data_IF_508007884668
#
_entry.id   IF_508007884668
#
_cell.length_a   1.000
_cell.length_b   1.000
_cell.length_c   1.000
_cell.angle_alpha   90.00
_cell.angle_beta   90.00
_cell.angle_gamma   90.00
#
_symmetry.space_group_name_H-M   'P 1'
#
loop_
_entity.id
_entity.type
_entity.pdbx_description
1 polymer ?
#
# COMPACT_ATOMS: atom_id res chain seq x y z
N UNK A 1 -55.27 12.84 44.40
CA UNK A 1 -55.74 14.03 44.31
C UNK A 1 -54.49 14.83 44.93
N UNK A 2 -53.89 15.84 44.50
CA UNK A 2 -53.00 17.03 44.69
C UNK A 2 -53.72 17.56 45.94
N UNK A 3 -52.44 18.10 46.92
CA UNK A 3 -51.95 19.01 47.36
C UNK A 3 -51.16 19.13 48.74
N UNK A 4 -50.23 20.22 48.80
CA UNK A 4 -49.72 21.09 49.38
C UNK A 4 -48.35 21.03 49.78
N UNK A 5 -47.96 22.56 48.57
CA UNK A 5 -47.65 23.50 49.28
C UNK A 5 -46.70 23.86 50.65
N UNK A 6 -45.38 23.92 50.32
CA UNK A 6 -44.87 25.67 50.61
C UNK A 6 -43.35 26.11 50.15
N UNK A 7 -43.59 27.48 49.44
CA UNK A 7 -42.11 27.65 48.74
C UNK A 7 -41.93 28.47 50.31
N UNK A 8 -40.29 29.34 50.31
CA UNK A 8 -40.19 30.55 50.67
C UNK A 8 -39.25 30.81 51.93
N UNK A 9 -38.02 31.62 51.11
CA UNK A 9 -37.10 31.76 52.53
C UNK A 9 -36.61 31.07 52.91
N UNK A 10 -34.65 30.96 52.93
CA UNK A 10 -34.14 32.36 52.58
C UNK A 10 -32.58 31.76 52.36
N UNK A 11 -32.32 33.06 51.65
CA UNK A 11 -30.75 32.84 51.20
C UNK A 11 -29.39 32.66 51.86
N UNK A 12 -28.56 32.84 51.26
CA UNK A 12 -27.20 32.46 51.84
C UNK A 12 -26.27 31.58 52.57
N UNK A 13 -25.29 30.97 51.48
CA UNK A 13 -24.17 30.70 52.25
C UNK A 13 -23.25 29.58 51.48
N UNK A 14 -22.84 30.62 50.58
CA UNK A 14 -21.24 30.22 49.75
C UNK A 14 -20.40 29.56 50.60
N UNK A 15 -20.03 28.21 50.35
CA UNK A 15 -18.84 27.35 50.33
C UNK A 15 -18.34 26.59 49.32
N UNK A 16 -16.78 27.61 48.85
CA UNK A 16 -15.88 26.76 47.98
C UNK A 16 -15.40 26.18 48.13
N UNK A 17 -15.96 24.77 47.47
CA UNK A 17 -15.52 23.85 47.14
C UNK A 17 -14.38 23.90 45.60
N UNK A 18 -13.39 23.77 45.79
CA UNK A 18 -12.36 24.18 44.85
C UNK A 18 -11.72 22.84 44.79
N UNK A 19 -12.18 21.88 43.77
CA UNK A 19 -11.25 20.28 43.69
C UNK A 19 -10.04 20.83 42.76
N UNK A 20 -9.09 20.57 43.97
CA UNK A 20 -7.69 20.30 43.28
C UNK A 20 -7.69 18.95 42.64
N UNK A 21 -8.04 19.51 41.29
CA UNK A 21 -7.17 18.51 40.61
C UNK A 21 -5.99 18.44 40.38
N UNK A 22 -5.10 18.10 40.73
CA UNK A 22 -3.58 17.50 40.92
C UNK A 22 -3.74 16.96 39.50
N UNK A 23 -3.13 17.49 38.42
CA UNK A 23 -3.07 16.72 37.31
C UNK A 23 -1.55 16.35 37.57
N UNK A 24 -1.70 14.97 38.12
CA UNK A 24 -0.42 14.21 37.76
C UNK A 24 0.46 14.12 36.21
N UNK A 25 1.73 14.51 36.27
CA UNK A 25 1.92 15.38 34.89
C UNK A 25 2.88 13.38 34.70
N UNK A 26 2.72 12.81 33.86
CA UNK A 26 2.77 11.71 33.15
C UNK A 26 4.29 11.82 32.90
N UNK A 27 5.37 12.21 34.01
CA UNK A 27 6.77 12.07 33.75
C UNK A 27 6.91 10.93 32.52
N UNK A 28 7.59 10.89 31.61
CA UNK A 28 7.73 10.46 30.56
C UNK A 28 9.16 9.58 31.06
N UNK A 29 8.78 8.20 31.38
CA UNK A 29 10.24 7.44 32.29
C UNK A 29 11.21 7.37 31.49
N UNK A 30 12.47 8.55 31.65
CA UNK A 30 13.37 8.43 30.46
C UNK A 30 14.09 6.93 31.86
N UNK A 31 14.83 6.48 31.15
CA UNK A 31 15.81 5.18 31.93
C UNK A 31 16.81 5.70 32.07
N UNK A 32 18.01 5.74 32.54
CA UNK A 32 19.40 6.17 32.46
C UNK A 32 20.18 5.17 32.96
N UNK A 33 20.69 4.31 31.63
CA UNK A 33 22.10 3.28 32.27
C UNK A 33 23.50 4.02 31.66
N UNK A 34 24.10 3.04 33.01
CA UNK A 34 25.63 3.47 32.76
C UNK A 34 26.35 2.18 32.64
N UNK A 35 26.77 2.23 31.34
CA UNK A 35 27.78 1.15 30.99
C UNK A 35 29.05 1.72 30.80
N UNK A 36 30.15 0.38 30.86
CA UNK A 36 31.24 0.48 30.35
C UNK A 36 31.44 -0.68 28.90
N UNK A 37 31.72 0.15 27.80
CA UNK A 37 32.02 -0.51 26.49
C UNK A 37 33.71 -0.88 26.77
N UNK A 38 34.57 -1.90 25.85
CA UNK A 38 35.58 -1.99 25.45
C UNK A 38 35.48 -2.62 24.61
N UNK A 39 37.27 -2.04 23.44
CA UNK A 39 37.43 -2.52 22.55
C UNK A 39 38.86 -2.77 22.36
N UNK A 40 39.52 -3.47 21.53
CA UNK A 40 40.71 -3.64 21.36
C UNK A 40 40.76 -3.52 19.72
N UNK A 41 41.72 -2.44 19.64
CA UNK A 41 42.10 -2.05 18.28
C UNK A 41 42.57 -2.97 17.46
N UNK A 42 41.98 -3.10 15.93
CA UNK A 42 42.71 -4.69 15.28
C UNK A 42 43.29 -4.11 13.85
N UNK A 43 44.11 -4.79 13.88
CA UNK A 43 45.16 -4.77 12.64
C UNK A 43 44.56 -3.85 11.44
N UNK A 44 44.66 -2.59 11.18
CA UNK A 44 44.24 -1.66 10.03
C UNK A 44 42.98 -0.39 10.83
N UNK A 45 42.67 -0.72 12.04
CA UNK A 45 41.84 0.45 12.69
C UNK A 45 42.82 1.76 12.62
N UNK A 46 42.51 2.68 12.45
CA UNK A 46 42.95 3.93 12.76
C UNK A 46 42.48 4.36 14.04
N UNK A 47 43.01 5.37 14.47
CA UNK A 47 42.48 6.00 16.75
C UNK A 47 41.19 6.49 16.54
N UNK A 48 40.64 7.15 15.35
CA UNK A 48 39.15 7.45 15.50
C UNK A 48 38.49 6.72 15.20
N UNK A 49 38.44 5.61 14.29
CA UNK A 49 37.78 4.46 14.25
C UNK A 49 37.32 3.26 15.32
N UNK A 50 38.31 3.18 15.65
CA UNK A 50 38.36 2.50 17.23
C UNK A 50 37.42 3.06 18.47
N UNK A 51 37.51 4.53 18.95
CA UNK A 51 36.81 5.35 19.23
C UNK A 51 35.55 5.59 19.22
N UNK A 52 35.27 5.26 17.54
CA UNK A 52 33.73 5.28 17.57
C UNK A 52 33.50 4.05 17.18
N UNK A 53 34.17 2.54 17.31
CA UNK A 53 33.80 1.35 17.46
C UNK A 53 33.22 1.08 19.29
N UNK A 54 34.19 1.60 20.21
CA UNK A 54 34.01 1.19 21.47
C UNK A 54 32.81 2.27 21.97
N UNK A 55 32.20 3.55 21.19
CA UNK A 55 31.19 4.09 21.35
C UNK A 55 30.07 3.23 20.81
N UNK A 56 30.17 2.67 19.94
CA UNK A 56 28.82 2.21 19.34
C UNK A 56 28.43 0.41 20.32
N UNK A 57 29.93 0.02 20.35
CA UNK A 57 30.12 -0.86 21.08
C UNK A 57 29.12 -0.88 23.07
N UNK A 58 29.51 0.39 23.30
CA UNK A 58 28.72 1.07 24.69
C UNK A 58 27.39 1.12 24.96
N UNK A 59 27.35 1.98 23.84
CA UNK A 59 25.89 2.01 23.17
C UNK A 59 24.84 1.00 23.25
N UNK A 60 25.40 0.00 22.50
CA UNK A 60 24.69 -1.00 22.21
C UNK A 60 24.28 -2.03 23.02
N UNK A 61 25.25 -2.07 24.25
CA UNK A 61 25.26 -2.90 25.86
C UNK A 61 23.92 -1.41 26.44
N UNK A 62 24.24 -0.60 26.49
CA UNK A 62 23.16 0.53 26.92
C UNK A 62 21.75 -0.09 26.53
N UNK A 63 21.38 -0.30 25.44
CA UNK A 63 20.10 -0.95 24.76
C UNK A 63 19.74 -1.92 25.34
N UNK A 64 20.38 -3.19 24.99
CA UNK A 64 20.37 -4.21 25.51
C UNK A 64 20.13 -4.39 27.06
N UNK A 65 20.81 -3.33 28.62
CA UNK A 65 20.46 -3.79 29.68
C UNK A 65 18.98 -2.93 29.85
N UNK A 66 18.92 -1.60 28.64
CA UNK A 66 17.56 -0.90 29.16
C UNK A 66 16.34 -1.79 29.02
N UNK A 67 16.11 -2.90 27.78
CA UNK A 67 14.91 -3.48 27.32
C UNK A 67 14.99 -3.75 25.95
N UNK A 68 15.27 -4.90 25.42
CA UNK A 68 15.10 -5.26 24.39
C UNK A 68 13.80 -6.17 24.25
N UNK A 69 13.05 -6.11 23.02
CA UNK A 69 11.78 -6.69 22.44
C UNK A 69 12.06 -7.81 21.60
N UNK A 70 11.84 -9.07 22.06
CA UNK A 70 12.35 -10.09 21.85
C UNK A 70 11.30 -10.98 21.14
N UNK A 71 10.79 -11.24 19.80
CA UNK A 71 9.72 -12.32 19.51
C UNK A 71 9.88 -13.02 18.65
N UNK A 72 10.02 -14.08 18.83
CA UNK A 72 10.11 -15.40 17.58
C UNK A 72 8.85 -16.19 17.02
N UNK A 73 8.88 -15.94 15.69
CA UNK A 73 7.26 -16.53 15.42
C UNK A 73 7.50 -17.72 14.17
N UNK A 74 6.94 -18.83 14.78
CA UNK A 74 7.50 -19.79 14.33
C UNK A 74 6.18 -20.32 13.33
N UNK A 75 6.33 -20.29 11.76
CA UNK A 75 5.66 -20.17 10.66
C UNK A 75 5.63 -21.98 10.02
N UNK A 76 4.48 -22.39 10.33
CA UNK A 76 4.25 -23.58 9.88
C UNK A 76 3.41 -23.52 8.63
N UNK A 77 4.00 -23.71 7.22
CA UNK A 77 3.07 -23.34 6.25
C UNK A 77 2.88 -25.18 5.47
N UNK A 78 1.80 -25.51 5.80
CA UNK A 78 1.25 -26.87 4.94
C UNK A 78 0.95 -26.90 3.23
N UNK A 79 1.66 -26.57 2.51
CA UNK A 79 1.63 -26.62 0.79
C UNK A 79 1.35 -27.73 0.08
N UNK A 80 -0.04 -28.24 0.27
CA UNK A 80 -1.16 -29.29 -0.82
C UNK A 80 -1.35 -28.45 -2.64
N UNK A 81 0.30 -28.89 -2.69
CA UNK A 81 0.02 -28.99 -4.43
C UNK A 81 0.17 -30.53 -5.25
N UNK A 82 -0.39 -30.63 -6.10
CA UNK A 82 -1.21 -32.23 -6.95
C UNK A 82 -1.20 -33.33 -5.81
N UNK A 83 -1.93 -33.08 -4.78
CA UNK A 83 -1.83 -34.16 -3.83
C UNK A 83 -1.11 -34.42 -2.90
N UNK A 84 0.26 -33.57 -3.15
CA UNK A 84 1.53 -33.82 -1.88
C UNK A 84 1.35 -32.61 -0.94
N UNK A 85 1.05 -33.41 0.26
CA UNK A 85 1.46 -32.40 1.30
C UNK A 85 2.82 -31.38 1.42
N UNK A 86 3.28 -30.64 1.54
CA UNK A 86 4.84 -30.37 2.08
C UNK A 86 4.69 -29.24 3.10
N UNK A 87 5.29 -29.84 4.36
CA UNK A 87 5.23 -28.74 4.77
C UNK A 87 6.44 -28.21 5.08
N UNK A 88 6.55 -26.80 5.30
CA UNK A 88 7.53 -25.55 5.23
C UNK A 88 7.68 -25.08 6.54
N UNK A 89 8.74 -25.17 7.92
CA UNK A 89 8.40 -24.62 8.89
C UNK A 89 9.59 -23.95 9.05
N UNK A 90 9.10 -22.14 8.75
CA UNK A 90 10.18 -21.12 8.94
C UNK A 90 10.36 -20.13 10.06
N UNK A 91 11.23 -20.14 11.25
CA UNK A 91 11.73 -19.34 12.14
C UNK A 91 11.81 -17.95 11.90
N UNK A 92 10.96 -17.22 12.44
CA UNK A 92 11.41 -15.40 11.99
C UNK A 92 11.44 -14.69 13.26
N UNK A 93 12.99 -14.06 13.80
CA UNK A 93 12.85 -13.62 15.28
C UNK A 93 13.10 -12.38 14.68
N UNK A 94 12.04 -11.65 15.73
CA UNK A 94 12.19 -10.25 15.41
C UNK A 94 12.25 -9.17 16.80
N UNK A 95 13.33 -8.26 16.40
CA UNK A 95 14.09 -7.94 17.75
C UNK A 95 13.87 -6.25 17.81
N UNK A 96 13.17 -5.95 18.39
CA UNK A 96 12.63 -4.05 18.86
C UNK A 96 13.75 -3.61 19.83
N UNK A 97 14.36 -2.89 19.59
CA UNK A 97 15.30 -2.11 21.00
C UNK A 97 14.94 -0.44 20.69
N UNK A 98 15.48 -0.33 22.23
CA UNK A 98 14.80 1.17 22.59
C UNK A 98 15.62 1.87 22.13
N UNK A 99 15.19 3.42 21.69
CA UNK A 99 16.21 4.35 21.19
C UNK A 99 17.07 5.35 22.30
N UNK A 100 18.30 5.31 22.30
CA UNK A 100 18.98 6.10 22.91
C UNK A 100 18.69 7.58 22.40
N UNK A 101 18.22 8.16 23.23
CA UNK A 101 18.44 9.99 23.22
C UNK A 101 19.05 10.86 23.96
N UNK A 102 20.05 10.23 24.98
CA UNK A 102 21.00 11.35 24.97
C UNK A 102 22.18 9.72 25.26
N UNK A 103 23.36 10.40 24.73
CA UNK A 103 24.67 10.10 25.67
C UNK A 103 25.65 10.69 25.83
N UNK A 104 26.26 10.34 27.02
CA UNK A 104 26.96 11.19 27.84
C UNK A 104 28.37 10.28 28.10
N UNK A 105 29.48 10.63 27.70
CA UNK A 105 30.50 10.26 27.80
C UNK A 105 31.48 10.74 29.18
N UNK A 106 31.30 9.87 30.26
CA UNK A 106 31.98 10.00 31.81
C UNK A 106 33.49 9.78 31.63
N UNK A 107 33.93 8.87 31.14
CA UNK A 107 35.19 8.68 31.31
C UNK A 107 35.70 7.62 30.16
N UNK A 108 36.87 8.38 29.64
CA UNK A 108 37.40 7.47 28.00
C UNK A 108 38.97 7.31 28.90
N UNK A 109 39.41 6.26 28.78
CA UNK A 109 40.74 5.61 28.67
C UNK A 109 41.48 4.70 27.63
N UNK A 110 42.66 4.98 27.44
CA UNK A 110 43.61 3.64 26.57
C UNK A 110 43.88 3.44 27.49
N UNK A 111 44.32 1.97 26.79
CA UNK A 111 45.42 0.92 27.98
C UNK A 111 46.15 0.11 27.04
N UNK A 112 47.36 -0.52 27.10
CA UNK A 112 47.62 -1.64 26.41
C UNK A 112 47.46 -3.21 27.07
N UNK A 113 46.76 -3.88 26.46
CA UNK A 113 47.15 -5.14 26.61
C UNK A 113 47.58 -6.19 25.91
N UNK A 114 48.53 -6.71 26.22
CA UNK A 114 49.82 -7.54 25.44
C UNK A 114 50.05 -7.07 23.60
N UNK A 115 50.27 -5.57 24.03
CA UNK A 115 51.00 -4.84 22.91
C UNK A 115 49.60 -4.53 21.87
N UNK A 116 48.75 -4.49 22.33
CA UNK A 116 47.37 -3.74 21.58
C UNK A 116 46.69 -2.81 22.30
N UNK A 117 46.44 -1.76 21.63
CA UNK A 117 46.04 -0.70 22.43
C UNK A 117 44.14 -1.14 22.51
N UNK A 118 43.95 -0.89 23.93
CA UNK A 118 42.83 -1.32 24.31
C UNK A 118 41.76 0.58 24.93
N UNK A 119 40.71 0.03 24.39
CA UNK A 119 40.10 1.44 24.25
C UNK A 119 38.68 1.27 24.87
N UNK A 120 38.60 2.11 26.75
CA UNK A 120 37.16 1.43 27.80
C UNK A 120 37.32 3.11 27.73
N UNK A 121 35.53 2.84 27.46
CA UNK A 121 34.96 4.19 27.68
C UNK A 121 33.43 3.86 28.54
N UNK A 122 32.91 4.33 29.43
CA UNK A 122 32.20 4.69 30.40
C UNK A 122 31.21 5.83 30.02
N UNK A 123 29.71 5.18 29.92
CA UNK A 123 28.74 6.04 28.76
C UNK A 123 28.07 6.59 29.80
N UNK A 124 27.12 7.65 29.76
CA UNK A 124 25.60 7.35 31.06
C UNK A 124 24.69 7.64 29.50
N UNK A 125 24.22 6.47 29.15
CA UNK A 125 23.04 6.80 28.26
C UNK A 125 21.07 6.83 28.75
N UNK A 126 20.88 7.69 28.29
CA UNK A 126 18.93 7.94 28.61
C UNK A 126 18.47 7.16 27.42
N UNK A 127 17.94 6.33 28.09
CA UNK A 127 17.30 5.44 27.19
C UNK A 127 15.49 6.07 27.22
N UNK A 128 14.70 6.15 26.18
CA UNK A 128 13.54 6.41 26.18
C UNK A 128 12.34 4.85 25.88
N UNK A 129 12.23 4.45 27.19
CA UNK A 129 11.38 3.14 26.61
C UNK A 129 9.95 2.99 26.37
N UNK A 130 9.47 4.70 26.27
CA UNK A 130 7.78 4.92 25.95
C UNK A 130 7.80 4.52 24.22
N UNK A 131 8.64 5.03 23.80
CA UNK A 131 8.65 4.90 22.50
C UNK A 131 8.74 3.37 21.98
N UNK A 132 9.54 2.48 22.42
CA UNK A 132 9.53 0.84 22.56
C UNK A 132 8.27 0.69 22.74
N UNK A 133 7.60 1.00 24.38
CA UNK A 133 6.11 0.12 24.10
C UNK A 133 5.03 0.97 23.45
N UNK A 134 5.47 2.13 22.67
CA UNK A 134 4.09 2.35 21.62
C UNK A 134 4.59 1.89 20.48
N UNK A 135 5.62 1.03 19.79
CA UNK A 135 6.05 0.75 18.67
C UNK A 135 5.48 -0.59 19.19
N UNK A 136 5.76 -1.67 20.37
CA UNK A 136 4.89 -2.67 20.26
C UNK A 136 3.59 -2.36 20.51
N UNK A 137 3.06 -1.59 21.25
CA UNK A 137 1.75 -1.91 21.15
C UNK A 137 0.96 -1.18 19.46
N UNK A 138 1.26 -0.72 18.73
CA UNK A 138 1.11 -0.68 17.41
C UNK A 138 0.92 -1.45 16.66
N UNK A 139 2.56 -2.65 16.45
CA UNK A 139 2.68 -3.52 16.10
C UNK A 139 1.75 -4.34 16.38
N UNK A 140 1.33 -4.84 17.63
CA UNK A 140 0.24 -5.84 18.06
C UNK A 140 -1.01 -5.36 17.44
N UNK A 141 -1.49 -3.94 17.16
CA UNK A 141 -2.95 -3.36 16.75
C UNK A 141 -2.63 -3.82 15.54
N UNK A 142 -1.47 -3.63 14.06
CA UNK A 142 -1.77 -3.79 13.05
C UNK A 142 -1.78 -5.71 13.06
N UNK A 143 -0.89 -6.48 13.83
CA UNK A 143 -1.14 -8.05 13.45
C UNK A 143 -2.49 -8.42 14.29
N UNK A 144 -2.94 -7.61 15.06
CA UNK A 144 -4.78 -7.76 15.31
C UNK A 144 -5.58 -7.44 14.17
N UNK A 145 -5.21 -6.25 13.42
CA UNK A 145 -5.80 -5.86 12.02
C UNK A 145 -5.88 -6.79 10.99
N UNK A 146 -4.40 -7.30 10.70
CA UNK A 146 -4.12 -8.39 9.75
C UNK A 146 -4.58 -9.80 9.83
N UNK A 147 -4.72 -10.09 11.10
CA UNK A 147 -5.56 -11.55 11.75
C UNK A 147 -6.92 -10.99 11.29
N UNK A 148 -7.61 -10.33 11.84
CA UNK A 148 -8.91 -9.52 12.14
C UNK A 148 -9.64 -9.89 9.92
N UNK A 149 -8.61 -9.01 9.53
CA UNK A 149 -8.95 -9.48 7.89
C UNK A 149 -8.44 -10.21 7.48
N UNK A 150 -7.58 -11.11 7.68
CA UNK A 150 -7.60 -13.07 7.07
C UNK A 150 -8.84 -13.04 7.69
N UNK A 151 -8.96 -13.63 8.39
CA UNK A 151 -10.49 -14.02 9.25
C UNK A 151 -11.87 -13.36 8.26
N UNK A 152 -12.15 -12.45 7.92
CA UNK A 152 -12.96 -11.93 6.98
C UNK A 152 -12.73 -12.07 5.43
N UNK A 153 -11.57 -11.68 4.99
CA UNK A 153 -11.15 -12.84 3.52
C UNK A 153 -11.70 -14.01 3.23
N UNK A 154 -11.63 -14.90 4.84
CA UNK A 154 -11.86 -16.33 4.70
C UNK A 154 -13.01 -16.40 4.80
N UNK A 155 -14.09 -15.44 5.69
CA UNK A 155 -14.94 -15.38 5.96
C UNK A 155 -15.98 -14.95 4.40
N UNK A 156 -15.54 -14.37 3.81
CA UNK A 156 -15.61 -13.64 2.77
C UNK A 156 -15.86 -14.69 1.57
N UNK A 157 -14.43 -15.62 1.48
CA UNK A 157 -14.67 -16.79 0.34
C UNK A 157 -15.69 -17.75 0.97
N UNK A 158 -15.93 -17.88 2.02
CA UNK A 158 -17.13 -19.41 3.02
C UNK A 158 -18.16 -18.67 2.35
N UNK A 159 -18.39 -17.52 2.46
CA UNK A 159 -19.77 -16.86 1.92
C UNK A 159 -19.99 -16.85 0.68
N UNK A 160 -19.07 -16.62 -0.01
CA UNK A 160 -19.20 -16.85 -2.07
C UNK A 160 -19.56 -18.18 -1.83
N UNK A 161 -18.19 -18.90 -1.25
CA UNK A 161 -18.51 -20.40 -1.87
C UNK A 161 -20.61 -20.94 -1.32
N UNK A 162 -20.59 -20.41 -0.25
CA UNK A 162 -21.73 -20.78 0.05
C UNK A 162 -23.17 -20.06 -0.73
N UNK A 163 -23.36 -18.77 -1.70
CA UNK A 163 -23.72 -18.20 -2.55
C UNK A 163 -23.14 -19.30 -3.29
N UNK A 164 -22.47 -19.57 -4.10
CA UNK A 164 -22.55 -20.53 -5.04
C UNK A 164 -23.32 -21.89 -4.74
N UNK A 165 -23.12 -22.41 -3.70
CA UNK A 165 -23.72 -23.54 -3.53
C UNK A 165 -25.47 -22.99 -3.40
N UNK A 166 -25.91 -22.03 -2.76
CA UNK A 166 -27.29 -21.30 -2.48
C UNK A 166 -27.82 -21.68 -4.15
N UNK A 167 -26.79 -20.63 -5.09
CA UNK A 167 -27.08 -20.53 -6.31
C UNK A 167 -27.23 -21.92 -7.44
N UNK A 168 -26.69 -22.72 -6.51
CA UNK A 168 -27.09 -24.31 -7.59
C UNK A 168 -28.49 -24.52 -6.90
N UNK A 169 -29.41 -24.34 -8.13
CA UNK A 169 -30.74 -25.07 -7.92
C UNK A 169 -31.16 -25.94 -6.68
N UNK A 170 -31.80 -26.31 -5.75
CA UNK A 170 -32.34 -27.19 -4.68
C UNK A 170 -32.03 -28.89 -5.40
N UNK A 171 -31.27 -29.43 -5.23
CA UNK A 171 -31.03 -30.94 -4.81
C UNK A 171 -32.21 -31.45 -4.06
N UNK A 172 -33.83 -31.18 -4.57
CA UNK A 172 -34.57 -32.05 -4.14
C UNK A 172 -36.13 -31.83 -4.17
N UNK A 173 -36.17 -30.98 -5.43
CA UNK A 173 -37.82 -31.42 -6.51
C UNK A 173 -37.52 -32.16 -7.59
N UNK A 174 -37.95 -33.49 -7.39
CA UNK A 174 -37.98 -34.01 -8.32
C UNK A 174 -39.48 -33.56 -9.42
N UNK A 175 -39.15 -32.29 -9.67
CA UNK A 175 -39.64 -32.46 -11.20
C UNK A 175 -39.48 -33.33 -12.11
N UNK A 176 -39.78 -34.15 -12.79
CA UNK A 176 -39.78 -34.67 -14.44
C UNK A 176 -38.35 -33.25 -15.18
N UNK A 177 -38.06 -33.14 -14.55
CA UNK A 177 -36.48 -32.80 -15.77
C UNK A 177 -36.54 -33.99 -16.85
N UNK A 178 -37.39 -33.99 -17.47
CA UNK A 178 -36.96 -34.04 -18.93
C UNK A 178 -35.42 -33.54 -19.23
N UNK A 179 -34.58 -34.38 -18.53
CA UNK A 179 -33.16 -33.75 -19.58
C UNK A 179 -33.35 -33.07 -20.48
N UNK A 180 -32.80 -31.74 -20.69
CA UNK A 180 -33.08 -31.15 -22.02
C UNK A 180 -32.12 -31.99 -22.82
N UNK A 181 -32.36 -32.64 -24.17
CA UNK A 181 -31.41 -33.37 -25.19
C UNK A 181 -30.42 -32.27 -25.03
N UNK A 182 -29.08 -32.26 -24.64
CA UNK A 182 -28.50 -31.59 -25.77
C UNK A 182 -27.14 -30.64 -24.20
N UNK A 183 -26.39 -31.71 -24.32
CA UNK A 183 -24.88 -31.91 -24.08
C UNK A 183 -24.18 -31.73 -25.53
N UNK A 184 -25.09 -31.33 -26.47
CA UNK A 184 -24.74 -31.94 -27.45
C UNK A 184 -25.04 -30.42 -28.51
N UNK A 185 -25.63 -29.52 -28.32
CA UNK A 185 -26.16 -28.54 -28.94
C UNK A 185 -24.72 -27.54 -29.12
N UNK A 186 -25.22 -26.89 -30.69
CA UNK A 186 -23.78 -25.73 -30.14
C UNK A 186 -23.66 -24.67 -29.47
N UNK A 187 -24.38 -24.15 -28.66
CA UNK A 187 -23.95 -23.46 -27.46
C UNK A 187 -23.12 -23.87 -26.46
N UNK A 188 -23.60 -25.40 -25.87
CA UNK A 188 -22.89 -26.00 -24.72
C UNK A 188 -21.70 -26.39 -25.42
N UNK A 189 -21.31 -26.52 -26.94
CA UNK A 189 -20.08 -27.04 -27.58
C UNK A 189 -18.96 -25.25 -27.41
N UNK A 190 -19.84 -24.46 -27.89
CA UNK A 190 -19.05 -23.00 -27.82
C UNK A 190 -18.67 -22.73 -26.06
N UNK A 191 -19.48 -23.29 -25.38
CA UNK A 191 -19.20 -23.42 -24.02
C UNK A 191 -17.82 -23.90 -23.25
N UNK A 192 -17.57 -25.56 -23.98
CA UNK A 192 -16.78 -26.46 -23.39
C UNK A 192 -15.35 -25.59 -24.27
N UNK A 193 -15.78 -24.88 -25.66
CA UNK A 193 -14.58 -24.61 -26.62
C UNK A 193 -13.78 -23.30 -25.64
N UNK A 194 -15.17 -22.56 -24.65
CA UNK A 194 -14.38 -21.64 -24.18
C UNK A 194 -13.26 -21.72 -22.60
N UNK A 195 -14.15 -22.96 -22.23
CA UNK A 195 -13.25 -23.57 -20.96
C UNK A 195 -12.20 -23.90 -21.56
N UNK A 196 -12.01 -24.75 -22.70
CA UNK A 196 -10.61 -25.47 -23.19
C UNK A 196 -9.78 -23.97 -23.23
N UNK A 197 -10.17 -22.85 -24.04
CA UNK A 197 -9.40 -21.87 -24.40
C UNK A 197 -9.20 -21.21 -22.72
N UNK A 198 -9.58 -21.19 -21.67
CA UNK A 198 -9.12 -20.89 -20.70
C UNK A 198 -8.27 -21.58 -19.80
N UNK A 199 -7.86 -22.55 -20.11
CA UNK A 199 -6.89 -23.23 -19.57
C UNK A 199 -5.46 -23.22 -20.70
N UNK A 200 -5.51 -22.95 -22.15
CA UNK A 200 -4.53 -22.79 -22.56
C UNK A 200 -3.67 -21.89 -22.60
N UNK A 201 -2.36 -22.90 -22.44
CA UNK A 201 -1.31 -21.32 -22.31
C UNK A 201 -0.53 -20.92 -23.58
N UNK A 202 -1.47 -21.45 -24.57
CA UNK A 202 -0.73 -20.83 -25.61
C UNK A 202 -1.75 -19.94 -26.46
N UNK A 203 -2.01 -18.52 -26.25
CA UNK A 203 -2.25 -17.23 -27.19
C UNK A 203 -3.27 -17.67 -28.36
N UNK A 204 -2.62 -18.17 -29.26
CA UNK A 204 -2.58 -18.65 -30.56
C UNK A 204 -3.90 -19.64 -30.58
N UNK A 205 -4.04 -20.31 -29.73
CA UNK A 205 -4.33 -21.71 -30.15
C UNK A 205 -5.73 -20.93 -29.07
N UNK A 206 -5.37 -20.21 -28.38
CA UNK A 206 -6.63 -19.58 -27.36
C UNK A 206 -7.57 -18.80 -27.80
N UNK A 207 -7.39 -17.49 -29.27
CA UNK A 207 -7.93 -17.17 -30.34
C UNK A 207 -8.60 -17.97 -30.79
N UNK A 208 -8.03 -19.59 -31.59
CA UNK A 208 -8.67 -20.07 -32.26
C UNK A 208 -9.68 -21.07 -32.02
N UNK A 209 -9.68 -21.22 -30.46
CA UNK A 209 -10.88 -21.88 -29.80
C UNK A 209 -12.39 -20.59 -29.00
N UNK A 210 -11.64 -19.50 -29.14
CA UNK A 210 -12.79 -18.84 -28.89
C UNK A 210 -13.20 -18.02 -30.31
N UNK A 211 -12.24 -17.93 -31.37
CA UNK A 211 -13.09 -17.50 -32.62
C UNK A 211 -14.30 -18.87 -32.98
N UNK A 212 -14.02 -20.06 -32.95
CA UNK A 212 -14.58 -21.36 -33.01
C UNK A 212 -15.72 -20.92 -31.89
N UNK A 213 -15.70 -20.88 -30.75
CA UNK A 213 -16.79 -20.68 -29.61
C UNK A 213 -17.69 -19.28 -29.77
N UNK A 214 -16.95 -18.43 -30.50
CA UNK A 214 -18.22 -16.96 -31.34
C UNK A 214 -18.27 -17.57 -32.50
N UNK A 215 -18.33 -18.64 -33.20
CA UNK A 215 -18.93 -18.98 -34.39
C UNK A 215 -20.10 -20.29 -34.43
N UNK A 216 -19.97 -20.86 -33.22
CA UNK A 216 -20.63 -21.34 -32.90
C UNK A 216 -22.10 -20.65 -32.46
N UNK A 217 -21.55 -20.12 -31.74
CA UNK A 217 -23.03 -19.40 -30.90
C UNK A 217 -22.24 -17.44 -30.93
N UNK A 218 -22.91 -16.98 -31.97
CA UNK A 218 -22.86 -15.76 -32.33
C UNK A 218 -23.25 -14.52 -30.91
N UNK A 219 -23.71 -15.00 -30.12
CA UNK A 219 -24.43 -13.96 -28.98
C UNK A 219 -23.39 -14.61 -27.70
N UNK A 220 -22.44 -15.00 -27.87
CA UNK A 220 -21.49 -15.54 -26.81
C UNK A 220 -20.56 -14.63 -26.47
N UNK A 221 -21.00 -13.60 -25.76
CA UNK A 221 -19.95 -12.30 -25.00
C UNK A 221 -19.10 -12.81 -24.43
N UNK A 222 -19.15 -14.06 -23.29
CA UNK A 222 -17.69 -14.48 -22.99
C UNK A 222 -16.47 -14.57 -23.57
N UNK A 223 -17.03 -15.23 -24.96
CA UNK A 223 -16.02 -15.73 -26.05
C UNK A 223 -15.07 -14.57 -26.16
N UNK A 224 -16.06 -13.41 -26.82
CA UNK A 224 -15.46 -11.90 -27.08
C UNK A 224 -14.82 -11.50 -26.38
N UNK A 225 -15.01 -11.47 -25.28
CA UNK A 225 -14.05 -10.91 -24.11
C UNK A 225 -12.72 -11.26 -23.86
N UNK A 226 -12.84 -13.29 -23.60
CA UNK A 226 -11.42 -13.74 -23.85
C UNK A 226 -10.50 -12.98 -25.20
N UNK A 227 -11.42 -13.71 -26.10
CA UNK A 227 -10.55 -13.52 -27.43
C UNK A 227 -10.29 -11.82 -27.72
N UNK A 228 -10.70 -10.90 -27.39
CA UNK A 228 -10.65 -9.22 -26.86
C UNK A 228 -8.82 -9.19 -26.17
N UNK A 229 -9.37 -9.97 -25.22
CA UNK A 229 -8.45 -10.10 -24.02
C UNK A 229 -7.08 -10.36 -24.37
N UNK A 230 -7.12 -11.87 -25.19
CA UNK A 230 -5.91 -12.37 -25.66
C UNK A 230 -5.18 -11.86 -27.00
N UNK A 231 -5.88 -10.69 -27.39
CA UNK A 231 -5.41 -10.25 -28.04
C UNK A 231 -4.44 -8.71 -27.68
N UNK A 232 -5.25 -8.30 -26.23
CA UNK A 232 -4.47 -7.46 -25.92
C UNK A 232 -3.20 -7.56 -24.84
N UNK A 233 -3.54 -8.60 -24.94
CA UNK A 233 -2.21 -9.85 -24.23
C UNK A 233 -0.79 -10.36 -25.42
N UNK A 234 -1.42 -10.29 -26.35
CA UNK A 234 -0.74 -10.35 -27.81
C UNK A 234 0.29 -8.70 -28.07
N UNK A 235 -0.46 -8.04 -27.91
CA UNK A 235 0.34 -6.45 -28.30
C UNK A 235 1.21 -6.60 -27.02
N UNK A 236 0.77 -6.64 -25.70
CA UNK A 236 1.87 -6.46 -24.73
C UNK A 236 2.74 -7.46 -24.61
N UNK A 237 2.79 -8.37 -25.12
CA UNK A 237 4.25 -9.34 -25.64
C UNK A 237 4.95 -8.59 -26.57
N UNK A 238 4.31 -8.08 -27.81
CA UNK A 238 5.31 -7.94 -29.28
C UNK A 238 5.25 -5.97 -28.15
N UNK A 239 4.78 -5.51 -27.74
CA UNK A 239 5.52 -4.19 -27.32
C UNK A 239 6.83 -4.68 -26.55
N UNK A 240 6.51 -5.61 -25.20
CA UNK A 240 7.82 -6.15 -24.63
C UNK A 240 8.88 -6.59 -25.58
N UNK A 241 8.59 -7.00 -26.13
CA UNK A 241 9.73 -7.69 -27.67
C UNK A 241 10.22 -6.50 -28.45
N UNK A 242 9.79 -5.21 -28.19
CA UNK A 242 10.00 -4.18 -29.42
C UNK A 242 9.64 -4.48 -30.34
N UNK A 243 9.07 -4.66 -31.37
CA UNK A 243 8.31 -4.94 -32.25
C UNK A 243 8.06 -3.78 -32.45
N UNK A 244 7.77 -3.50 -33.99
CA UNK A 244 7.63 -2.35 -34.43
C UNK A 244 5.61 -2.34 -34.30
N UNK A 245 5.08 -0.96 -34.12
CA UNK A 245 3.61 -0.49 -33.59
C UNK A 245 2.74 -1.29 -34.94
N UNK A 246 3.16 -1.23 -36.23
CA UNK A 246 2.47 -1.56 -37.34
C UNK A 246 2.10 -3.00 -37.31
N UNK A 247 3.10 -4.00 -36.60
CA UNK A 247 3.06 -5.40 -36.27
C UNK A 247 1.72 -5.91 -34.80
N UNK A 248 1.89 -5.02 -34.15
CA UNK A 248 0.65 -5.29 -33.00
C UNK A 248 -0.57 -3.93 -33.27
N UNK A 249 -0.61 -3.04 -34.07
CA UNK A 249 -1.81 -2.33 -34.48
C UNK A 249 -3.25 -3.02 -34.87
N UNK A 250 -3.12 -4.04 -35.52
CA UNK A 250 -3.84 -5.37 -35.98
C UNK A 250 -4.51 -5.85 -34.74
N UNK A 251 -3.65 -6.05 -34.05
CA UNK A 251 -4.36 -7.03 -32.70
C UNK A 251 -4.79 -5.91 -31.90
N UNK A 252 -4.43 -4.37 -31.89
CA UNK A 252 -5.88 -3.53 -31.18
C UNK A 252 -7.23 -3.65 -31.42
N UNK A 253 -6.76 -3.44 -32.84
CA UNK A 253 -8.20 -3.29 -33.62
C UNK A 253 -8.91 -4.25 -33.61
N UNK A 254 -8.60 -5.69 -33.45
CA UNK A 254 -9.40 -7.04 -33.19
C UNK A 254 -10.24 -6.83 -31.96
N UNK A 255 -9.46 -6.15 -31.27
CA UNK A 255 -9.36 -6.38 -29.36
C UNK A 255 -10.48 -5.69 -29.23
N UNK A 256 -10.39 -4.19 -30.21
CA UNK A 256 -11.58 -3.15 -29.55
C UNK A 256 -13.22 -3.58 -30.36
N UNK A 257 -13.01 -3.91 -31.47
CA UNK A 257 -14.09 -4.82 -32.40
C UNK A 257 -14.77 -5.93 -31.48
N UNK A 258 -14.04 -6.89 -30.96
CA UNK A 258 -14.52 -7.48 -29.49
C UNK A 258 -15.01 -7.11 -29.28
N UNK A 259 -14.52 -6.20 -28.17
CA UNK A 259 -15.25 -5.67 -27.34
C UNK A 259 -16.93 -4.48 -27.40
N UNK A 260 -16.46 -4.01 -28.03
CA UNK A 260 -17.72 -2.63 -29.01
C UNK A 260 -18.88 -4.03 -28.94
N UNK A 261 -18.70 -5.00 -29.78
CA UNK A 261 -19.45 -5.83 -30.08
C UNK A 261 -20.31 -7.13 -29.06
N UNK A 262 -19.21 -7.29 -27.81
CA UNK A 262 -20.11 -7.73 -26.33
C UNK A 262 -20.24 -6.54 -25.86
N UNK A 263 -20.14 -5.20 -26.06
CA UNK A 263 -21.11 -4.16 -25.46
C UNK A 263 -22.43 -4.33 -26.35
N UNK A 264 -22.08 -4.30 -27.05
CA UNK A 264 -23.57 -4.08 -28.37
C UNK A 264 -24.56 -5.50 -28.03
N UNK A 265 -24.21 -6.78 -27.25
CA UNK A 265 -25.10 -7.36 -26.74
C UNK A 265 -25.30 -7.54 -25.48
N UNK A 266 -24.36 -7.18 -24.53
CA UNK A 266 -24.08 -7.01 -23.00
C UNK A 266 -23.61 -5.35 -22.71
N UNK A 267 -24.54 -4.11 -22.68
CA UNK A 267 -24.27 -2.61 -22.57
C UNK A 267 -23.45 -2.32 -20.95
N UNK A 268 -24.19 -3.37 -20.15
CA UNK A 268 -23.51 -3.52 -18.93
C UNK A 268 -22.39 -4.43 -18.68
N UNK A 269 -22.18 -5.22 -19.08
CA UNK A 269 -20.90 -6.56 -18.61
C UNK A 269 -19.57 -5.31 -18.42
N UNK A 270 -19.28 -5.76 -17.33
CA UNK A 270 -18.06 -4.84 -16.63
C UNK A 270 -16.79 -5.45 -16.90
N UNK A 271 -16.74 -6.53 -17.70
CA UNK A 271 -15.13 -7.27 -18.34
C UNK A 271 -15.52 -6.55 -19.31
N UNK A 272 -16.37 -6.41 -20.66
CA UNK A 272 -16.40 -5.63 -21.66
C UNK A 272 -15.68 -4.10 -21.42
N UNK A 273 -16.51 -3.36 -20.61
CA UNK A 273 -16.40 -2.35 -20.22
C UNK A 273 -14.98 -1.68 -20.14
N UNK A 274 -14.08 -3.00 -19.64
CA UNK A 274 -13.18 -3.17 -18.49
C UNK A 274 -11.71 -3.12 -20.19
N UNK A 275 -12.12 -3.97 -20.93
CA UNK A 275 -11.58 -4.45 -22.28
C UNK A 275 -11.54 -3.14 -23.15
N UNK A 276 -12.90 -2.42 -23.10
CA UNK A 276 -12.84 -1.00 -24.12
C UNK A 276 -12.02 -0.37 -23.65
N UNK A 277 -11.86 0.08 -22.19
CA UNK A 277 -11.06 1.20 -21.63
C UNK A 277 -9.70 0.46 -22.27
N UNK A 278 -9.20 -0.66 -21.82
CA UNK A 278 -7.79 -1.33 -22.32
C UNK A 278 -7.14 -0.98 -23.69
N UNK A 279 -8.03 -1.23 -24.42
CA UNK A 279 -7.90 -1.27 -25.94
C UNK A 279 -8.01 0.32 -26.44
N UNK A 280 -8.38 1.06 -25.66
CA UNK A 280 -8.26 2.60 -25.73
C UNK A 280 -7.36 3.77 -25.13
N UNK A 281 -6.54 2.56 -24.38
CA UNK A 281 -5.18 2.77 -23.76
C UNK A 281 -4.56 2.93 -24.50
N UNK A 282 -4.13 1.21 -25.10
CA UNK A 282 -3.56 1.52 -26.17
C UNK A 282 -3.43 2.42 -27.42
N UNK A 283 -4.34 2.84 -27.66
CA UNK A 283 -5.04 3.87 -28.92
C UNK A 283 -4.86 5.15 -28.56
N UNK A 284 -3.88 5.53 -27.36
CA UNK A 284 -3.97 6.77 -27.16
C UNK A 284 -4.79 7.86 -26.59
N UNK A 285 -5.67 7.29 -26.22
CA UNK A 285 -7.14 8.03 -25.81
C UNK A 285 -7.66 7.73 -24.45
N UNK A 286 -6.82 8.90 -23.86
CA UNK A 286 -6.75 8.39 -21.96
C UNK A 286 -8.53 8.83 -21.57
N UNK A 287 -8.98 9.78 -22.27
CA UNK A 287 -10.27 10.47 -21.93
C UNK A 287 -11.36 9.39 -21.77
N UNK A 288 -11.75 8.69 -23.39
CA UNK A 288 -12.12 7.89 -23.48
C UNK A 288 -12.25 6.35 -22.75
N UNK A 289 -10.90 5.91 -22.49
CA UNK A 289 -10.35 4.65 -21.70
C UNK A 289 -10.50 5.41 -20.07
N UNK A 290 -10.82 6.60 -19.51
CA UNK A 290 -11.24 7.02 -18.22
C UNK A 290 -12.94 6.74 -18.22
N UNK A 291 -13.28 6.97 -19.11
CA UNK A 291 -15.06 6.74 -19.41
C UNK A 291 -15.25 5.38 -19.00
N UNK A 292 -15.07 4.49 -19.90
CA UNK A 292 -14.86 3.20 -19.34
C UNK A 292 -14.63 2.21 -18.80
N UNK A 293 -13.80 2.80 -17.91
CA UNK A 293 -13.17 2.33 -16.46
C UNK A 293 -14.19 2.73 -15.28
N UNK A 294 -14.70 4.18 -15.67
CA UNK A 294 -15.70 4.84 -14.76
C UNK A 294 -17.03 3.87 -14.38
N UNK A 295 -17.45 3.57 -16.17
CA UNK A 295 -18.79 3.21 -16.09
C UNK A 295 -18.78 1.47 -15.55
N UNK A 296 -17.69 0.92 -15.66
CA UNK A 296 -17.19 -0.29 -15.11
C UNK A 296 -17.81 -0.54 -13.57
N UNK A 297 -16.85 0.73 -13.36
CA UNK A 297 -17.11 1.01 -11.19
C UNK A 297 -18.54 1.09 -11.02
N UNK A 298 -19.01 1.65 -12.22
CA UNK A 298 -20.66 2.09 -11.33
C UNK A 298 -21.44 0.98 -11.21
N UNK A 299 -21.03 -0.10 -12.35
CA UNK A 299 -21.56 -1.00 -12.32
C UNK A 299 -21.03 -2.27 -11.00
N UNK A 300 -19.84 -2.28 -11.11
CA UNK A 300 -19.20 -2.86 -10.32
C UNK A 300 -18.48 -2.60 -9.13
N UNK A 301 -18.97 -1.66 -8.00
CA UNK A 301 -17.78 -0.88 -7.34
C UNK A 301 -16.74 -1.70 -6.63
N UNK A 302 -16.60 -2.54 -6.59
CA UNK A 302 -15.36 -3.66 -6.43
C UNK A 302 -14.92 -4.12 -7.27
N UNK A 303 -14.71 -4.06 -8.69
CA UNK A 303 -14.11 -4.08 -9.62
C UNK A 303 -12.74 -3.49 -9.32
N UNK A 304 -11.56 -4.41 -9.08
CA UNK A 304 -10.33 -3.60 -8.52
C UNK A 304 -9.85 -3.37 -9.41
N UNK A 305 -9.73 -4.55 -10.75
CA UNK A 305 -8.56 -4.14 -11.87
C UNK A 305 -9.55 -3.08 -12.36
N UNK A 306 -10.45 -2.80 -13.00
CA UNK A 306 -10.97 -1.06 -13.83
C UNK A 306 -10.45 -0.23 -12.17
N UNK A 307 -10.52 -0.32 -11.21
CA UNK A 307 -9.91 0.78 -10.30
C UNK A 307 -8.53 0.75 -10.77
N UNK A 308 -7.53 0.00 -10.60
CA UNK A 308 -6.23 -0.22 -10.87
C UNK A 308 -5.94 0.67 -12.27
N UNK A 309 -6.75 0.55 -13.73
CA UNK A 309 -6.83 1.27 -14.94
C UNK A 309 -6.99 2.58 -14.68
N UNK A 310 -7.90 2.99 -13.93
CA UNK A 310 -8.29 4.18 -13.76
C UNK A 310 -7.56 5.04 -12.96
N UNK A 311 -6.87 4.64 -11.98
CA UNK A 311 -5.65 5.23 -11.16
C UNK A 311 -4.62 5.45 -12.48
N UNK A 312 -4.27 4.63 -12.75
CA UNK A 312 -2.78 4.44 -14.09
C UNK A 312 -3.28 5.25 -14.91
N UNK A 313 -4.18 5.08 -15.70
CA UNK A 313 -4.81 6.17 -16.69
C UNK A 313 -4.97 7.53 -15.99
N UNK A 314 -5.41 8.01 -15.52
CA UNK A 314 -5.30 9.45 -14.90
C UNK A 314 -4.22 10.10 -14.22
N UNK A 315 -3.50 9.45 -13.98
CA UNK A 315 -2.13 9.68 -13.16
C UNK A 315 -0.98 10.09 -14.16
N UNK A 316 -1.26 8.97 -15.79
CA UNK A 316 -0.51 8.96 -16.50
C UNK A 316 -0.44 10.51 -17.55
N UNK A 317 -2.09 10.62 -17.55
CA UNK A 317 -2.60 11.99 -17.98
C UNK A 317 -2.17 13.17 -17.68
N UNK A 318 -2.43 13.14 -16.00
CA UNK A 318 -1.94 14.37 -15.05
C UNK A 318 -0.17 14.27 -15.62
N UNK A 319 0.69 13.52 -15.32
CA UNK A 319 1.75 13.52 -15.10
C UNK A 319 2.17 13.81 -16.91
N UNK A 320 1.92 13.98 -17.89
CA UNK A 320 1.68 14.30 -19.18
C UNK A 320 1.14 15.58 -19.11
N UNK A 321 0.24 16.13 -18.47
CA UNK A 321 -0.22 17.69 -18.92
C UNK A 321 0.73 18.55 -17.43
N UNK A 322 1.16 18.01 -16.47
CA UNK A 322 1.94 18.65 -15.94
C UNK A 322 3.30 19.06 -16.45
N UNK A 323 3.62 17.95 -17.42
CA UNK A 323 5.02 17.86 -18.23
C UNK A 323 4.74 18.93 -19.52
N UNK A 324 3.27 18.88 -20.25
CA UNK A 324 3.38 19.99 -20.59
C UNK A 324 3.14 21.55 -20.46
N UNK A 325 3.19 22.06 -18.83
CA UNK A 325 2.88 23.22 -18.05
C UNK A 325 1.11 23.34 -18.06
N UNK A 326 0.29 22.49 -18.66
CA UNK A 326 -1.05 22.73 -18.38
C UNK A 326 -1.75 22.70 -16.73
N UNK A 327 -1.46 23.16 -16.15
CA UNK A 327 -1.34 23.07 -14.48
C UNK A 327 -2.73 22.88 -14.01
N UNK A 328 -3.37 23.98 -14.40
CA UNK A 328 -5.02 23.87 -14.21
C UNK A 328 -5.86 22.21 -14.60
N UNK A 329 -5.31 21.72 -15.92
CA UNK A 329 -5.98 20.92 -16.36
C UNK A 329 -5.51 19.35 -15.71
N UNK A 330 -4.12 19.40 -15.14
CA UNK A 330 -3.65 18.61 -14.45
C UNK A 330 -4.31 18.65 -13.12
N UNK A 331 -4.32 19.52 -12.02
CA UNK A 331 -5.14 19.96 -11.54
C UNK A 331 -6.59 19.78 -11.45
N UNK A 332 -7.21 19.55 -11.99
CA UNK A 332 -8.70 19.71 -12.14
C UNK A 332 -8.79 18.15 -12.68
N UNK A 333 -7.98 17.17 -13.19
CA UNK A 333 -7.94 15.58 -13.66
C UNK A 333 -7.15 15.30 -11.83
N UNK A 334 -6.41 15.23 -11.11
CA UNK A 334 -6.15 15.03 -9.75
C UNK A 334 -6.63 15.00 -9.03
N UNK A 335 -7.54 16.31 -9.31
CA UNK A 335 -8.77 16.54 -8.02
C UNK A 335 -9.96 16.00 -7.80
N UNK A 336 -10.26 15.73 -9.36
CA UNK A 336 -11.47 14.39 -9.61
C UNK A 336 -11.58 13.35 -8.82
N UNK A 337 -10.09 12.46 -9.29
CA UNK A 337 -9.78 11.43 -8.97
C UNK A 337 -9.59 11.23 -7.49
N UNK A 338 -8.87 11.98 -6.50
CA UNK A 338 -8.74 12.09 -5.28
C UNK A 338 -9.83 12.54 -4.52
N UNK A 339 -10.77 13.48 -5.10
CA UNK A 339 -11.99 14.06 -4.22
C UNK A 339 -12.98 12.90 -4.40
N UNK A 340 -12.94 11.70 -5.58
CA UNK A 340 -13.61 10.73 -5.42
C UNK A 340 -14.28 9.67 -3.98
N UNK A 341 -14.93 9.09 -3.40
CA UNK A 341 -15.01 8.61 -2.57
C UNK A 341 -14.67 7.37 -2.24
N UNK A 342 -13.34 6.94 -2.62
CA UNK A 342 -12.74 5.51 -2.33
C UNK A 342 -12.53 5.05 -0.82
N UNK A 343 -12.29 3.80 -1.01
CA UNK A 343 -11.84 3.08 0.79
C UNK A 343 -10.90 3.26 0.72
N UNK A 344 -10.19 3.47 2.13
CA UNK A 344 -8.59 3.85 2.21
C UNK A 344 -8.11 3.01 1.86
N UNK A 345 -8.00 1.43 1.87
CA UNK A 345 -7.24 0.39 0.94
C UNK A 345 -6.86 0.79 -0.24
N UNK A 346 -7.45 1.75 -0.90
CA UNK A 346 -6.75 2.67 -2.13
C UNK A 346 -5.88 3.80 -2.42
N UNK A 347 -6.00 4.24 -0.74
CA UNK A 347 -4.83 5.11 -0.90
C UNK A 347 -3.39 5.08 -1.39
N UNK A 348 -2.80 4.06 -0.76
CA UNK A 348 -1.69 3.46 -1.13
C UNK A 348 -1.14 3.58 -2.84
N UNK A 349 -2.42 3.00 -3.81
CA UNK A 349 -2.07 2.88 -5.08
C UNK A 349 -2.83 4.77 -5.92
N UNK A 350 -2.87 5.49 -5.11
CA UNK A 350 -3.07 6.65 -5.52
C UNK A 350 -1.72 7.82 -5.27
N UNK A 351 -0.35 7.16 -4.16
CA UNK A 351 0.64 7.62 -3.72
C UNK A 351 1.05 9.01 -4.91
N UNK A 352 1.33 8.13 -6.17
CA UNK A 352 1.65 9.13 -7.34
C UNK A 352 0.92 10.21 -7.99
N UNK A 353 -0.53 10.33 -7.48
CA UNK A 353 -1.51 10.86 -7.76
C UNK A 353 -0.87 12.18 -6.76
N UNK A 354 -1.05 11.66 -5.53
CA UNK A 354 -1.00 13.12 -4.47
C UNK A 354 0.64 13.17 -4.78
N UNK A 355 1.66 12.64 -4.91
CA UNK A 355 2.83 13.35 -5.16
C UNK A 355 2.88 14.50 -6.43
N UNK A 356 2.02 13.99 -7.88
CA UNK A 356 2.15 14.97 -8.28
C UNK A 356 1.37 16.21 -8.21
N UNK A 357 0.28 16.41 -7.43
CA UNK A 357 -0.62 17.56 -6.77
C UNK A 357 0.08 17.85 -5.69
N UNK A 358 1.08 17.52 -5.09
CA UNK A 358 1.78 18.47 -4.19
C UNK A 358 2.85 18.66 -5.05
N UNK A 359 3.52 18.43 -6.01
CA UNK A 359 4.18 19.16 -7.06
C UNK A 359 3.58 20.26 -7.38
N UNK A 360 2.73 20.46 -8.26
CA UNK A 360 1.83 21.32 -8.56
C UNK A 360 1.58 22.34 -7.72
N UNK A 361 0.53 22.03 -6.30
CA UNK A 361 0.66 22.70 -5.27
C UNK A 361 1.78 23.69 -4.89
N UNK A 362 3.04 23.11 -4.98
CA UNK A 362 4.07 24.06 -4.82
C UNK A 362 4.20 24.93 -5.85
N UNK A 363 3.85 24.81 -7.26
CA UNK A 363 4.42 25.41 -8.68
C UNK A 363 3.52 26.80 -8.48
N UNK A 364 2.74 26.69 -8.01
CA UNK A 364 1.24 27.16 -7.29
C UNK A 364 1.80 27.98 -6.64
N UNK A 365 2.49 28.02 -5.17
CA UNK A 365 2.83 28.95 -4.18
C UNK A 365 1.51 28.43 -3.45
N UNK A 366 1.13 27.15 -3.32
CA UNK A 366 0.04 26.78 -2.35
C UNK A 366 0.70 25.76 -1.16
N UNK A 367 1.49 26.48 -0.22
CA UNK A 367 2.28 25.24 0.22
C UNK A 367 2.06 24.74 1.20
N UNK A 368 0.64 24.80 1.86
CA UNK A 368 -0.22 24.05 3.11
C UNK A 368 -0.23 22.61 2.03
N UNK A 369 -1.16 23.23 1.19
CA UNK A 369 -2.15 21.82 0.17
C UNK A 369 -0.66 21.00 -0.11
N UNK A 370 0.42 21.67 -0.73
CA UNK A 370 1.55 20.73 -0.75
C UNK A 370 2.24 19.88 0.19
N UNK A 371 2.60 20.46 1.51
CA UNK A 371 2.71 19.78 2.67
C UNK A 371 1.81 18.79 2.69
N UNK A 372 0.24 19.50 2.93
CA UNK A 372 -0.55 17.96 3.04
C UNK A 372 -0.53 16.57 2.54
N UNK A 373 -0.40 17.22 0.91
CA UNK A 373 -0.36 15.88 -0.53
C UNK A 373 0.95 15.16 -0.23
N UNK A 374 1.92 15.94 0.46
CA UNK A 374 3.45 15.23 0.61
C UNK A 374 3.60 14.44 1.87
N UNK A 375 2.38 14.50 2.78
CA UNK A 375 2.50 14.18 4.18
C UNK A 375 1.84 12.83 3.90
N UNK A 376 1.25 12.66 2.80
CA UNK A 376 0.53 11.24 2.74
C UNK A 376 1.57 10.48 1.78
N UNK A 377 2.02 11.01 1.01
CA UNK A 377 2.97 10.57 0.55
C UNK A 377 3.94 9.45 1.18
N UNK A 378 4.78 10.47 2.41
CA UNK A 378 4.92 9.95 3.16
C UNK A 378 4.91 9.14 4.22
N UNK A 379 3.61 9.10 4.66
CA UNK A 379 2.78 7.97 5.49
C UNK A 379 2.44 6.41 4.97
N UNK A 380 2.48 6.65 3.48
CA UNK A 380 2.35 5.80 2.67
C UNK A 380 3.80 5.11 2.85
N UNK A 381 4.43 5.72 1.77
CA UNK A 381 6.01 5.07 1.85
C UNK A 381 7.35 6.45 2.34
N UNK A 382 7.37 5.88 4.11
CA UNK A 382 8.55 6.64 4.61
C UNK A 382 9.68 6.72 3.69
N UNK A 383 10.25 6.19 2.79
CA UNK A 383 11.62 6.17 2.20
C UNK A 383 11.52 7.04 1.26
N UNK A 384 10.28 7.62 0.77
CA UNK A 384 9.91 8.64 -0.58
C UNK A 384 10.96 9.65 -0.24
N UNK A 385 12.22 9.64 -1.17
CA UNK A 385 13.37 10.86 -0.91
C UNK A 385 13.24 11.91 -1.52
N UNK A 386 12.44 12.06 -2.19
CA UNK A 386 11.81 13.56 -3.19
C UNK A 386 10.82 13.73 -2.17
N UNK A 387 9.64 13.37 -1.72
CA UNK A 387 8.65 13.70 -0.70
C UNK A 387 9.29 14.23 0.34
N UNK A 388 10.38 13.84 1.09
CA UNK A 388 10.75 14.39 2.33
C UNK A 388 11.64 15.44 2.15
N UNK A 389 11.98 15.78 0.71
CA UNK A 389 13.17 16.97 -0.05
C UNK A 389 12.12 18.18 -0.13
N UNK A 390 11.20 17.59 -0.64
CA UNK A 390 9.75 19.11 -1.00
C UNK A 390 9.71 19.28 -0.24
N UNK A 391 8.85 18.35 1.10
CA UNK A 391 8.50 18.66 2.72
C UNK A 391 8.98 19.57 3.42
N UNK A 392 10.41 19.17 3.55
CA UNK A 392 11.04 19.78 4.20
C UNK A 392 11.74 21.43 3.26
N UNK A 393 11.97 21.54 2.59
CA UNK A 393 12.32 23.04 1.72
C UNK A 393 10.90 24.01 2.04
N UNK A 394 9.69 23.19 1.68
CA UNK A 394 8.50 24.06 2.00
C UNK A 394 8.58 24.39 3.43
N UNK A 395 8.39 23.77 4.72
CA UNK A 395 8.93 23.44 5.85
C UNK A 395 9.78 25.46 6.13
N UNK A 396 10.91 24.94 5.51
CA UNK A 396 12.22 25.80 6.04
C UNK A 396 11.67 27.16 5.33
N UNK A 397 10.73 27.18 4.03
CA UNK A 397 9.84 28.32 3.23
C UNK A 397 9.29 29.09 4.37
N UNK A 398 8.53 28.33 5.25
CA UNK A 398 7.39 28.44 6.17
C UNK A 398 8.03 28.88 7.43
N UNK A 399 9.55 29.03 7.75
CA UNK A 399 10.69 28.70 8.82
C UNK A 399 10.12 27.79 9.91
N UNK A 400 9.40 26.64 9.58
CA UNK A 400 9.14 25.68 10.46
C UNK A 400 10.59 24.76 10.74
N UNK A 401 11.87 25.36 10.95
CA UNK A 401 13.34 24.75 10.73
C UNK A 401 13.21 23.18 11.61
N UNK A 402 12.20 23.01 12.75
CA UNK A 402 12.62 21.82 13.21
C UNK A 402 11.73 20.68 12.39
N UNK A 403 10.72 21.05 12.02
CA UNK A 403 10.13 20.09 11.26
C UNK A 403 10.94 19.72 9.07
N UNK A 404 11.42 20.39 9.20
CA UNK A 404 12.22 20.79 7.77
C UNK A 404 13.17 19.76 7.87
N UNK A 405 14.30 20.07 9.38
CA UNK A 405 15.34 19.59 9.75
C UNK A 405 14.95 18.05 9.76
N UNK A 406 14.07 17.46 10.59
CA UNK A 406 13.55 16.36 10.32
C UNK A 406 13.30 15.85 8.76
N UNK A 407 12.80 16.00 8.40
CA UNK A 407 12.18 15.53 6.59
C UNK A 407 13.74 15.61 6.23
N UNK A 408 14.94 16.67 6.36
CA UNK A 408 16.31 16.56 5.51
C UNK A 408 17.36 15.52 6.22
N UNK A 409 16.60 15.21 7.46
CA UNK A 409 17.90 14.49 8.25
C UNK A 409 17.69 12.65 7.73
N UNK A 410 15.89 12.99 7.54
CA UNK A 410 16.01 11.43 6.77
C UNK A 410 15.79 10.97 5.68
N UNK A 411 15.67 12.09 4.64
CA UNK A 411 16.13 11.99 2.92
C UNK A 411 17.62 11.96 3.26
N UNK A 412 18.59 12.46 4.16
CA UNK A 412 20.24 12.24 3.96
C UNK A 412 20.41 10.94 4.75
N UNK A 413 20.14 9.80 5.46
CA UNK A 413 20.05 8.72 6.00
C UNK A 413 19.50 7.82 5.12
N UNK A 414 18.67 8.24 3.81
CA UNK A 414 18.31 7.59 2.71
C UNK A 414 19.17 7.76 1.29
N UNK A 415 20.29 8.59 1.86
CA UNK A 415 21.22 8.72 0.75
C UNK A 415 20.87 9.92 -0.03
N UNK A 416 20.67 10.86 -0.06
CA UNK A 416 20.12 12.20 -0.76
C UNK A 416 21.06 13.63 0.18
N UNK A 417 22.19 13.22 -1.22
CA UNK A 417 22.95 14.52 -0.80
C UNK A 417 22.68 15.44 -0.54
N UNK A 418 22.27 16.30 -1.42
CA UNK A 418 21.20 17.64 -1.05
C UNK A 418 20.72 17.88 -0.03
N UNK A 419 20.45 16.73 1.06
CA UNK A 419 19.67 16.82 1.89
C UNK A 419 20.70 17.04 3.08
N UNK A 420 21.87 16.11 3.34
CA UNK A 420 22.82 16.76 4.12
C UNK A 420 23.08 17.85 4.27
N UNK A 421 23.14 18.36 3.00
CA UNK A 421 23.72 20.30 2.63
C UNK A 421 22.94 21.20 3.52
N UNK A 422 21.70 20.76 3.39
CA UNK A 422 20.81 22.02 4.34
C UNK A 422 20.36 21.31 5.69
N UNK A 423 21.18 20.80 6.55
CA UNK A 423 21.62 20.74 7.72
C UNK A 423 23.08 21.24 8.07
N UNK A 424 22.59 21.90 9.39
CA UNK A 424 23.25 22.66 10.00
C UNK A 424 24.78 22.45 10.72
#
# INVERSE_FOLDING_TARGET
>A
MNRATLLLLTRTTLSLFILLLVSSSATATETSVVVEGQYVMADGDTLAMAEEKVLQRAQRKAVEEAGIYLESTFHDYESVRNGKSTQVSSLEIRTLAAAITKTDVQESRRSFERDRPVFTIRIRAVVNLDHLQEAVRRWRSEEQLAAHFRQLQEENAKLKAQLRETHTPPSGVRTLVIEPPGRTGPQGQARHLLETALHSHNLRQKIDLTSQAAALDPQFVDALIVRGQTYLKMVSLAFSNKSRPSEYSEYIDYARMDFDRALLMDARNPWALLGQGDARTWLNQPEAAESAYTQALEIDPFFDIARQRLIRVTTTQARKLTSTKQWDSAMTTLNRMLNSSVSESWIPSQKEAYLLRGELHQKLNQSTQAIDDLSVVIDIDPTHVQALLMRGKLYREQLQGRLAKEDFEQACILGAPAACEQLP
#
